data_IF_230448362866
#
_entry.id   IF_230448362866
#
_cell.length_a   1.000
_cell.length_b   1.000
_cell.length_c   1.000
_cell.angle_alpha   90.00
_cell.angle_beta   90.00
_cell.angle_gamma   90.00
#
_symmetry.space_group_name_H-M   'P 1'
#
loop_
_entity.id
_entity.type
_entity.pdbx_description
1 polymer ?
#
# COMPACT_ATOMS: atom_id res chain seq x y z
N UNK A 1 -12.16 1.36 29.39
CA UNK A 1 -11.12 2.43 28.43
C UNK A 1 -10.69 1.89 27.47
N UNK A 2 -11.52 2.18 26.51
CA UNK A 2 -11.53 1.80 24.83
C UNK A 2 -10.18 2.62 24.27
N UNK A 3 -9.16 2.71 24.32
CA UNK A 3 -8.05 3.30 23.70
C UNK A 3 -8.59 2.91 22.46
N UNK A 4 -9.06 4.15 21.80
CA UNK A 4 -9.16 4.77 19.96
C UNK A 4 -7.74 3.86 19.87
N UNK A 5 -7.34 3.12 18.86
CA UNK A 5 -6.66 2.53 18.30
C UNK A 5 -6.61 3.57 17.07
N UNK A 6 -5.66 4.67 16.51
CA UNK A 6 -5.98 5.13 15.75
C UNK A 6 -5.29 4.50 14.82
N UNK A 7 -6.72 4.39 13.37
CA UNK A 7 -6.30 3.07 12.35
C UNK A 7 -5.07 3.90 11.40
N UNK A 8 -3.86 3.63 11.46
CA UNK A 8 -2.45 3.41 9.53
C UNK A 8 -3.28 4.24 8.67
N UNK A 9 -4.61 3.66 8.12
CA UNK A 9 -4.96 3.99 7.26
C UNK A 9 -5.14 5.59 7.20
N UNK A 10 -5.18 6.44 8.03
CA UNK A 10 -5.85 7.58 8.21
C UNK A 10 -4.17 8.09 7.86
N UNK A 11 -3.20 7.55 7.99
CA UNK A 11 -1.88 8.45 7.60
C UNK A 11 -1.33 8.33 6.16
N UNK A 12 -2.41 7.14 5.45
CA UNK A 12 -2.18 7.03 4.11
C UNK A 12 -2.37 8.15 2.84
N UNK A 13 -2.12 8.38 1.83
CA UNK A 13 -3.06 9.04 0.78
C UNK A 13 -2.68 8.48 0.15
N UNK A 14 -3.56 8.52 -1.29
CA UNK A 14 -3.28 7.84 -2.62
C UNK A 14 -2.44 8.35 -3.42
N UNK A 15 -1.80 7.94 -4.46
CA UNK A 15 -0.68 8.37 -5.00
C UNK A 15 -1.07 7.69 -6.03
N UNK A 16 -1.49 8.58 -7.41
CA UNK A 16 -1.51 8.42 -9.14
C UNK A 16 -0.79 8.45 -9.69
N UNK A 17 0.79 8.18 -9.04
CA UNK A 17 1.66 7.97 -9.94
C UNK A 17 2.74 8.79 -9.07
N UNK A 18 4.37 7.59 -9.34
CA UNK A 18 5.33 8.31 -8.30
C UNK A 18 5.95 9.11 -9.50
N UNK A 19 6.36 10.09 -8.80
CA UNK A 19 7.47 10.94 -9.42
C UNK A 19 8.75 10.13 -10.15
N UNK A 20 9.40 9.47 -9.31
CA UNK A 20 10.59 8.40 -9.86
C UNK A 20 10.61 7.64 -9.31
N UNK A 21 11.57 6.72 -9.85
CA UNK A 21 12.02 4.77 -9.25
C UNK A 21 12.57 4.98 -8.05
N UNK A 22 13.06 6.15 -7.46
CA UNK A 22 13.97 6.12 -5.82
C UNK A 22 12.31 6.70 -5.04
N UNK A 23 11.50 7.18 -5.59
CA UNK A 23 10.58 7.77 -4.59
C UNK A 23 9.93 6.32 -4.45
N UNK A 24 9.41 5.52 -5.32
CA UNK A 24 8.44 4.47 -5.33
C UNK A 24 9.43 3.24 -4.40
N UNK A 25 10.59 3.47 -4.59
CA UNK A 25 11.79 2.31 -4.11
C UNK A 25 11.90 2.83 -2.60
N UNK A 26 11.70 3.95 -2.04
CA UNK A 26 11.56 4.34 -0.83
C UNK A 26 10.01 4.51 -0.01
N UNK A 27 8.95 4.79 -0.76
CA UNK A 27 7.74 4.29 -0.44
C UNK A 27 7.72 3.06 -0.31
N UNK A 28 8.26 2.08 -1.10
CA UNK A 28 8.48 0.64 -0.36
C UNK A 28 8.90 -0.07 0.59
N UNK A 29 10.06 0.81 1.20
CA UNK A 29 10.98 0.59 2.46
C UNK A 29 10.02 0.97 3.38
N UNK A 30 9.27 2.02 3.35
CA UNK A 30 7.69 2.64 4.21
C UNK A 30 7.15 1.48 4.59
N UNK A 31 6.46 0.93 3.58
CA UNK A 31 5.45 0.14 3.66
C UNK A 31 6.29 -0.81 4.52
N UNK A 32 7.15 -1.62 4.25
CA UNK A 32 7.73 -2.55 4.87
C UNK A 32 8.59 -2.26 6.21
N UNK A 33 8.24 -0.85 6.44
CA UNK A 33 8.66 -0.32 8.26
C UNK A 33 7.27 -0.85 8.88
N UNK A 34 5.95 0.20 8.20
CA UNK A 34 4.79 -0.39 8.81
C UNK A 34 4.61 -1.99 9.29
N UNK A 35 4.52 -2.94 8.01
CA UNK A 35 4.49 -4.15 8.12
C UNK A 35 5.38 -5.04 9.30
N UNK A 36 6.23 -4.33 9.01
CA UNK A 36 7.27 -5.11 10.91
C UNK A 36 6.57 -4.83 11.95
N UNK A 37 6.02 -3.78 12.13
CA UNK A 37 5.47 -2.94 13.45
C UNK A 37 4.12 -3.23 13.91
N UNK A 38 3.46 -4.47 12.31
CA UNK A 38 2.09 -5.17 12.62
C UNK A 38 0.86 -4.15 12.14
N UNK A 39 1.29 -3.11 11.91
CA UNK A 39 -0.30 -1.82 11.81
C UNK A 39 -0.90 -2.70 10.48
N UNK A 40 0.22 -3.60 9.04
CA UNK A 40 -0.69 -4.03 8.37
C UNK A 40 0.35 -5.33 8.20
N UNK A 41 -0.43 -6.42 7.48
CA UNK A 41 0.22 -7.60 6.35
C UNK A 41 -0.41 -7.51 5.43
N UNK A 42 0.84 -8.37 5.03
CA UNK A 42 0.87 -8.47 3.23
C UNK A 42 0.07 -9.52 2.65
N UNK A 43 -1.29 -9.16 1.96
CA UNK A 43 -1.55 -10.29 1.84
C UNK A 43 -1.78 -10.70 0.07
N UNK A 44 -2.12 -11.67 -0.37
CA UNK A 44 -2.16 -12.95 -1.47
C UNK A 44 -3.12 -11.79 -2.42
N UNK A 45 -2.49 -11.13 -3.90
CA UNK A 45 -3.35 -10.82 -4.72
C UNK A 45 -3.86 -11.64 -4.86
N UNK A 46 -5.32 -11.31 -5.32
CA UNK A 46 -6.75 -11.82 -5.76
C UNK A 46 -7.16 -11.84 -6.75
N UNK A 47 -6.65 -10.33 -7.10
CA UNK A 47 -7.30 -9.79 -8.64
C UNK A 47 -6.59 -8.85 -9.22
N UNK A 48 -5.74 -9.41 -10.46
CA UNK A 48 -4.39 -7.96 -10.93
C UNK A 48 -5.43 -6.85 -11.46
N UNK A 49 -4.47 -5.71 -11.18
CA UNK A 49 -5.30 -4.89 -11.70
C UNK A 49 -5.03 -4.96 -13.25
N UNK A 50 -3.77 -5.20 -13.66
CA UNK A 50 -3.81 -5.67 -14.87
C UNK A 50 -2.68 -6.65 -15.02
N UNK A 51 -1.65 -6.83 -15.96
CA UNK A 51 -0.48 -7.67 -16.08
C UNK A 51 0.68 -6.94 -15.42
N UNK A 52 0.42 -6.05 -14.34
CA UNK A 52 1.23 -5.37 -13.58
C UNK A 52 1.79 -5.74 -12.11
N UNK A 53 3.24 -6.05 -11.87
CA UNK A 53 3.43 -6.21 -10.76
C UNK A 53 2.88 -5.47 -9.12
N UNK A 54 2.12 -6.18 -8.42
CA UNK A 54 1.30 -5.92 -7.62
C UNK A 54 1.65 -6.27 -6.02
N UNK A 55 1.00 -5.27 -5.27
CA UNK A 55 1.57 -6.11 -3.95
C UNK A 55 0.29 -5.73 -3.25
N UNK A 56 -0.36 -6.23 -2.44
CA UNK A 56 -1.47 -5.82 -1.57
C UNK A 56 -1.23 -5.88 0.07
N UNK A 57 -2.14 -5.09 0.78
CA UNK A 57 -1.38 -4.91 2.24
C UNK A 57 -2.79 -4.72 2.93
N UNK A 58 -3.34 -5.31 3.82
CA UNK A 58 -4.60 -5.68 4.61
C UNK A 58 -3.95 -4.77 5.91
N UNK A 59 -4.83 -3.72 6.04
CA UNK A 59 -4.94 -3.21 7.57
C UNK A 59 -5.24 -4.10 8.86
N UNK A 60 -4.67 -4.36 9.79
CA UNK A 60 -4.86 -5.26 10.73
C UNK A 60 -6.26 -4.63 11.73
N UNK A 61 -6.02 -3.13 12.02
CA UNK A 61 -7.41 -3.00 13.02
C UNK A 61 -8.69 -2.68 11.96
N UNK A 62 -8.68 -1.83 10.31
CA UNK A 62 -9.72 -2.04 10.10
C UNK A 62 -10.20 -2.96 8.74
N UNK A 63 -9.24 -3.61 8.71
CA UNK A 63 -9.54 -4.60 7.62
C UNK A 63 -9.35 -3.95 5.89
N UNK A 64 -9.42 -2.32 5.71
CA UNK A 64 -8.99 -2.11 4.65
C UNK A 64 -7.82 -2.39 3.98
N UNK A 65 -7.78 -2.73 2.80
CA UNK A 65 -6.56 -3.25 1.67
C UNK A 65 -6.46 -2.24 0.96
N UNK A 66 -5.58 -2.13 0.49
CA UNK A 66 -4.18 -1.48 0.10
C UNK A 66 -3.81 -1.57 -1.02
N UNK A 67 -3.60 -1.12 -2.40
CA UNK A 67 -2.99 -2.27 -3.62
C UNK A 67 -1.68 -0.87 -3.76
N UNK A 68 -0.43 -1.81 -3.82
CA UNK A 68 0.70 -0.88 -4.52
C UNK A 68 0.81 -1.98 -5.93
N UNK A 69 0.87 -0.96 -7.07
CA UNK A 69 1.44 -1.35 -8.34
C UNK A 69 2.39 -0.78 -8.96
N UNK A 70 3.11 -1.48 -9.37
CA UNK A 70 5.15 -1.49 -9.89
C UNK A 70 4.52 -0.55 -10.83
N UNK A 71 5.48 0.40 -10.89
CA UNK A 71 6.10 1.22 -12.13
C UNK A 71 6.39 0.46 -13.16
N UNK A 72 5.90 0.48 -14.50
CA UNK A 72 6.38 -0.02 -15.34
C UNK A 72 6.12 0.73 -16.82
N UNK A 73 7.41 1.30 -17.24
CA UNK A 73 7.12 2.57 -18.18
C UNK A 73 6.28 2.55 -19.46
N UNK A 74 5.35 3.47 -19.65
CA UNK A 74 5.06 4.25 -19.08
C UNK A 74 4.42 5.01 -17.70
N UNK A 75 3.72 3.39 -17.27
CA UNK A 75 3.13 3.80 -16.00
C UNK A 75 3.89 4.15 -14.78
N UNK A 76 3.15 5.07 -13.87
CA UNK A 76 3.99 5.42 -12.93
C UNK A 76 3.89 5.14 -11.16
N UNK A 77 3.26 3.39 -11.55
CA UNK A 77 2.74 2.87 -10.31
C UNK A 77 1.99 3.54 -9.74
N UNK A 78 0.73 2.86 -8.81
CA UNK A 78 0.00 3.45 -7.95
C UNK A 78 0.21 2.94 -6.79
N UNK A 79 -0.53 4.05 -5.72
CA UNK A 79 -1.03 3.05 -4.46
C UNK A 79 -2.51 3.84 -4.12
N UNK A 80 -3.06 2.94 -4.21
CA UNK A 80 -4.58 3.30 -3.63
C UNK A 80 -5.40 2.03 -2.87
N UNK A 81 -6.26 3.01 -2.36
CA UNK A 81 -7.11 1.95 -1.18
C UNK A 81 -8.24 1.60 -2.83
N UNK A 82 -8.48 -0.05 -2.34
CA UNK A 82 -9.24 -0.83 -2.88
C UNK A 82 -10.68 -0.39 -1.83
N UNK A 83 -11.91 -0.97 -3.03
CA UNK A 83 -13.33 -0.50 -2.43
C UNK A 83 -13.57 -2.12 -2.53
#
# INVERSE_FOLDING_TARGET
MADKVECICSQFEEINGFYSIYEFERFQKYLEGIVRTGDMKEVPVQEYYATFQEKWFECDNCSQIWRLVYPDFPFKGLWNKME
#
